data_IF_993726442904
#
_entry.id   IF_993726442904
#
_cell.length_a   1.000
_cell.length_b   1.000
_cell.length_c   1.000
_cell.angle_alpha   90.00
_cell.angle_beta   90.00
_cell.angle_gamma   90.00
#
_symmetry.space_group_name_H-M   'P 1'
#
loop_
_entity.id
_entity.type
_entity.pdbx_description
1 polymer ?
#
# COMPACT_ATOMS: atom_id res chain seq x y z
N UNK A 1 -7.87 -6.22 5.48
CA UNK A 1 -6.48 -5.94 5.89
C UNK A 1 -6.32 -4.91 4.79
N UNK A 2 -5.32 -3.79 5.14
CA UNK A 2 -4.93 -3.00 3.99
C UNK A 2 -3.66 -3.35 3.75
N UNK A 3 -3.10 -3.28 2.13
CA UNK A 3 -1.25 -3.05 2.02
C UNK A 3 -1.67 -1.79 1.40
N UNK A 4 -0.49 -0.87 1.56
CA UNK A 4 0.30 0.17 1.13
C UNK A 4 1.55 -0.59 0.42
N UNK A 5 1.15 0.37 -0.93
CA UNK A 5 2.17 -0.24 -1.77
C UNK A 5 2.79 1.27 -2.14
N UNK A 6 4.25 1.22 -2.32
CA UNK A 6 4.89 2.48 -2.64
C UNK A 6 6.00 2.67 -3.98
N UNK A 7 4.81 3.29 -4.86
CA UNK A 7 5.57 3.39 -6.40
C UNK A 7 6.59 4.04 -6.67
N UNK A 8 7.67 4.34 -7.74
CA UNK A 8 7.94 5.85 -7.73
C UNK A 8 6.45 6.64 -8.85
N UNK A 9 5.61 6.69 -9.03
CA UNK A 9 4.17 6.68 -10.01
C UNK A 9 3.54 7.54 -8.47
N UNK A 10 3.61 6.73 -7.54
CA UNK A 10 2.73 7.55 -6.12
C UNK A 10 2.70 6.17 -5.46
N UNK A 11 1.32 6.41 -4.54
CA UNK A 11 0.58 5.52 -3.53
C UNK A 11 -0.18 4.27 -3.49
N UNK A 12 -0.44 3.34 -3.62
CA UNK A 12 -1.47 2.28 -4.26
C UNK A 12 -1.91 1.75 -2.41
N UNK A 13 -3.10 2.29 -2.39
CA UNK A 13 -3.68 1.51 -1.05
C UNK A 13 -4.69 0.03 -1.56
N UNK A 14 -4.39 -1.06 -1.89
CA UNK A 14 -5.20 -2.26 -2.02
C UNK A 14 -5.74 -2.45 -0.47
N UNK A 15 -7.01 -3.34 -0.97
CA UNK A 15 -7.88 -4.55 0.39
C UNK A 15 -7.09 -5.64 -0.18
N UNK A 16 -6.72 -6.44 0.64
CA UNK A 16 -6.64 -7.41 0.95
C UNK A 16 -7.95 -8.47 0.91
N UNK A 17 -8.47 -9.56 0.33
CA UNK A 17 -9.26 -10.63 0.17
C UNK A 17 -8.83 -11.80 0.41
N UNK A 18 -7.74 -12.20 0.36
CA UNK A 18 -7.85 -13.70 1.03
C UNK A 18 -6.80 -13.45 1.86
N UNK A 19 -7.01 -13.33 3.16
CA UNK A 19 -6.18 -13.26 4.32
C UNK A 19 -5.44 -14.73 4.80
N UNK A 20 -5.84 -15.99 4.27
CA UNK A 20 -5.11 -16.51 3.89
C UNK A 20 -4.17 -17.38 3.73
N UNK A 21 -3.82 -16.36 2.38
CA UNK A 21 -2.29 -16.70 1.81
C UNK A 21 -1.07 -15.73 2.11
N UNK A 22 -1.18 -15.23 3.22
CA UNK A 22 -0.13 -14.37 4.11
C UNK A 22 1.09 -15.60 5.11
N UNK A 23 -0.27 -16.93 5.12
CA UNK A 23 -0.18 -18.17 6.24
C UNK A 23 1.37 -18.84 5.45
N UNK A 24 1.50 -18.66 4.07
CA UNK A 24 2.47 -19.43 3.47
C UNK A 24 3.25 -18.41 2.40
N UNK A 25 4.43 -17.83 3.49
CA UNK A 25 4.97 -16.77 2.33
C UNK A 25 5.80 -17.60 0.71
N UNK A 26 6.26 -18.67 1.42
CA UNK A 26 7.19 -19.03 0.12
C UNK A 26 6.13 -19.50 -1.42
N UNK A 27 4.91 -19.31 -1.00
CA UNK A 27 3.50 -20.04 -2.26
C UNK A 27 3.05 -18.75 -2.67
N UNK A 28 3.50 -17.39 -1.91
CA UNK A 28 2.21 -16.52 -2.19
C UNK A 28 2.44 -15.58 -3.68
N UNK A 29 3.69 -15.68 -4.04
CA UNK A 29 4.10 -15.32 -5.48
C UNK A 29 3.22 -15.86 -6.50
N UNK A 30 2.90 -17.05 -6.11
CA UNK A 30 1.82 -18.17 -7.49
C UNK A 30 0.53 -17.37 -7.32
N UNK A 31 0.22 -16.62 -6.51
CA UNK A 31 -1.26 -15.87 -6.76
C UNK A 31 -1.26 -14.53 -7.55
N UNK A 32 -0.21 -14.54 -8.08
CA UNK A 32 0.11 -13.11 -8.71
C UNK A 32 0.61 -13.49 -9.94
N UNK A 33 0.99 -14.73 -10.36
CA UNK A 33 1.27 -15.35 -11.29
C UNK A 33 0.11 -14.71 -12.89
N UNK A 34 -1.13 -14.62 -12.12
CA UNK A 34 -1.95 -14.57 -13.55
C UNK A 34 -2.72 -13.31 -13.26
N UNK A 35 -2.88 -12.28 -13.71
CA UNK A 35 -4.04 -11.19 -13.41
C UNK A 35 -5.33 -11.49 -12.68
N UNK A 36 -6.12 -12.55 -13.14
CA UNK A 36 -7.21 -13.31 -12.52
C UNK A 36 -6.81 -13.80 -10.64
N UNK A 37 -5.58 -14.36 -10.87
CA UNK A 37 -5.13 -14.79 -9.59
C UNK A 37 -5.02 -14.03 -8.98
N UNK A 38 -4.27 -12.74 -9.52
CA UNK A 38 -4.23 -11.39 -8.50
C UNK A 38 -5.39 -10.52 -7.70
N UNK A 39 -6.00 -10.34 -8.84
CA UNK A 39 -7.59 -9.89 -8.59
C UNK A 39 -8.49 -10.27 -7.58
N UNK A 40 -8.12 -12.00 -7.47
CA UNK A 40 -8.86 -12.44 -6.23
C UNK A 40 -8.05 -12.22 -5.16
N UNK A 41 -6.87 -11.95 -4.74
CA UNK A 41 -5.75 -12.04 -3.91
C UNK A 41 -5.90 -10.46 -3.14
N UNK A 42 -5.81 -9.29 -4.44
CA UNK A 42 -5.83 -7.72 -3.68
C UNK A 42 -6.81 -7.05 -4.49
N UNK A 43 -7.41 -6.20 -3.80
CA UNK A 43 -8.32 -5.22 -4.46
C UNK A 43 -7.53 -3.69 -4.44
N UNK A 44 -7.52 -2.69 -5.63
CA UNK A 44 -6.74 -1.60 -5.27
C UNK A 44 -8.20 -0.80 -5.22
N UNK A 45 -8.15 -0.27 -3.73
CA UNK A 45 -8.90 0.76 -3.74
C UNK A 45 -8.77 2.27 -3.41
N UNK A 46 -7.71 2.39 -3.57
CA UNK A 46 -7.00 3.95 -4.25
C UNK A 46 -5.92 3.99 -4.55
N UNK A 47 -5.40 5.21 -5.28
CA UNK A 47 -4.03 5.10 -6.11
C UNK A 47 -4.07 6.37 -6.37
N UNK A 48 -2.88 7.40 -5.38
CA UNK A 48 -2.57 8.87 -5.20
C UNK A 48 -0.92 8.70 -6.39
N UNK A 49 -1.09 9.14 -7.50
CA UNK A 49 -0.13 9.98 -8.15
C UNK A 49 0.97 11.23 -7.90
N UNK A 50 2.02 11.12 -7.94
CA UNK A 50 2.76 12.48 -7.58
C UNK A 50 2.52 13.44 -8.49
N UNK A 51 2.52 15.13 -8.02
CA UNK A 51 1.71 16.12 -9.03
C UNK A 51 3.22 16.40 -10.16
N UNK A 52 4.31 16.31 -9.46
CA UNK A 52 5.69 16.28 -10.20
C UNK A 52 6.61 15.48 -9.69
N UNK A 53 7.69 15.21 -10.66
CA UNK A 53 8.83 14.85 -10.20
C UNK A 53 10.00 15.40 -8.51
N UNK A 54 9.43 16.57 -8.63
CA UNK A 54 10.16 17.09 -6.97
C UNK A 54 9.23 16.36 -6.08
N UNK A 55 7.75 16.43 -5.79
CA UNK A 55 7.10 15.77 -4.90
C UNK A 55 7.58 13.78 -4.73
N UNK A 56 7.30 13.81 -6.15
CA UNK A 56 8.23 11.90 -5.97
C UNK A 56 9.52 11.74 -5.37
N UNK A 57 10.52 12.69 -5.85
CA UNK A 57 11.96 12.42 -5.01
C UNK A 57 11.88 12.70 -3.46
N UNK A 58 11.01 13.89 -3.22
CA UNK A 58 10.78 14.14 -1.22
C UNK A 58 10.08 13.30 -0.94
N UNK A 59 9.01 12.34 -1.57
CA UNK A 59 8.57 11.59 -1.18
C UNK A 59 9.48 10.17 -0.92
N UNK A 60 10.44 9.80 -2.32
CA UNK A 60 10.93 8.42 -1.81
C UNK A 60 12.37 8.58 -1.02
N UNK A 61 12.81 10.25 -0.66
CA UNK A 61 14.01 10.58 -0.03
C UNK A 61 13.41 9.90 1.54
N UNK A 62 11.81 10.98 1.68
CA UNK A 62 11.69 10.58 3.20
C UNK A 62 11.49 8.80 3.15
N UNK A 63 10.83 8.44 2.72
CA UNK A 63 10.77 6.55 2.53
C UNK A 63 11.70 6.21 3.11
N UNK A 64 13.17 6.44 2.18
CA UNK A 64 14.02 6.05 2.61
C UNK A 64 15.30 6.09 3.99
N UNK A 65 14.04 7.40 4.29
CA UNK A 65 14.39 8.34 5.82
C UNK A 65 13.37 7.37 6.66
N UNK A 66 12.67 6.41 6.78
CA UNK A 66 11.67 6.46 7.23
C UNK A 66 10.73 7.32 7.75
N UNK A 67 10.76 8.53 7.01
CA UNK A 67 9.44 9.35 7.93
C UNK A 67 8.31 9.52 6.74
N UNK A 68 7.21 9.86 6.93
CA UNK A 68 5.83 9.63 6.76
C UNK A 68 6.07 11.54 6.08
N UNK A 69 5.54 11.08 4.82
CA UNK A 69 5.20 12.66 4.49
C UNK A 69 4.00 13.07 4.41
N UNK A 70 4.15 14.65 4.55
CA UNK A 70 2.80 15.15 4.14
C UNK A 70 1.57 14.81 3.14
N UNK A 71 1.55 14.54 2.24
CA UNK A 71 1.19 13.83 0.68
C UNK A 71 0.72 12.35 1.33
N UNK A 72 1.62 11.21 2.06
CA UNK A 72 1.09 10.52 2.42
C UNK A 72 0.35 10.31 3.51
N UNK A 73 0.45 11.07 4.58
CA UNK A 73 -0.77 11.20 5.64
C UNK A 73 -1.54 11.33 4.96
N UNK A 74 -1.69 12.71 4.15
CA UNK A 74 -3.46 13.39 3.93
C UNK A 74 -4.20 11.83 3.11
N UNK A 75 -3.17 11.15 2.24
CA UNK A 75 -3.97 9.99 1.48
C UNK A 75 -4.39 8.97 1.99
N UNK A 76 -3.90 8.55 3.01
CA UNK A 76 -4.04 7.73 4.25
C UNK A 76 -5.42 7.92 5.07
N UNK A 77 -5.45 9.52 5.84
CA UNK A 77 -6.41 9.80 6.32
C UNK A 77 -7.56 10.06 5.55
N UNK A 78 -7.19 10.33 4.02
CA UNK A 78 -8.44 10.97 3.18
C UNK A 78 -9.10 9.11 2.96
N UNK A 79 -8.35 8.16 2.52
CA UNK A 79 -8.80 6.65 2.14
C UNK A 79 -9.48 5.39 3.18
N UNK A 80 -8.78 6.10 4.48
CA UNK A 80 -9.17 5.04 5.34
C UNK A 80 -10.08 5.66 6.47
N UNK A 81 -11.34 5.48 6.44
CA UNK A 81 -12.13 5.77 7.68
C UNK A 81 -11.81 5.94 8.82
N UNK A 82 -12.01 6.56 9.86
CA UNK A 82 -11.63 5.98 11.34
C UNK A 82 -12.29 5.17 11.42
N UNK A 83 -12.90 4.43 11.40
CA UNK A 83 -14.01 2.91 12.14
C UNK A 83 -13.12 1.76 11.24
N UNK A 84 -12.54 2.39 10.00
CA UNK A 84 -11.24 1.33 9.34
C UNK A 84 -10.07 1.43 10.55
N UNK A 85 -9.49 2.57 10.67
CA UNK A 85 -8.13 2.76 10.67
C UNK A 85 -8.42 1.61 12.40
N UNK A 86 -9.27 1.75 12.92
CA UNK A 86 -9.39 0.71 14.28
C UNK A 86 -9.41 -0.59 13.95
N UNK A 87 -10.34 -1.26 13.06
CA UNK A 87 -10.53 -2.06 12.71
C UNK A 87 -9.85 -2.98 11.54
N UNK A 88 -8.95 -2.14 10.83
CA UNK A 88 -8.05 -2.94 9.69
C UNK A 88 -6.22 -2.46 10.45
N UNK A 89 -5.30 -3.64 9.91
CA UNK A 89 -4.38 -3.25 10.05
C UNK A 89 -3.79 -3.15 8.73
N UNK A 90 -2.90 -2.09 8.54
CA UNK A 90 -2.31 -1.30 7.31
C UNK A 90 -0.84 -2.37 7.48
N UNK A 91 -0.32 -3.10 6.45
CA UNK A 91 0.87 -3.53 6.15
C UNK A 91 1.49 -2.71 5.15
N UNK A 92 2.97 -2.68 5.63
CA UNK A 92 3.80 -1.42 5.06
C UNK A 92 5.20 -2.54 4.76
N UNK A 93 5.66 -2.38 3.50
CA UNK A 93 6.94 -2.83 3.31
C UNK A 93 8.20 -2.04 3.92
N UNK A 94 8.18 -1.01 4.58
CA UNK A 94 9.52 -0.43 4.99
C UNK A 94 9.16 -0.56 6.54
N UNK A 95 9.83 -1.21 7.60
CA UNK A 95 9.35 -1.12 8.67
C UNK A 95 9.69 0.08 9.59
N UNK A 96 10.54 0.90 9.43
CA UNK A 96 10.71 2.51 9.62
C UNK A 96 9.70 3.56 9.10
N UNK A 97 8.21 2.89 8.46
CA UNK A 97 6.92 3.88 8.63
C UNK A 97 6.31 3.60 9.49
#
# INVERSE_FOLDING_TARGET
MLVLYETPAGYALFSLLDDGKLDKPDSIWKSFETPEQANKTVKLRAFTKFENTTDALSAITALVEGKLTKNLKEFLSSEISEKEMKKESLIVGDPKL
#
